data_IF_800053314776
#
_entry.id   IF_800053314776
#
_cell.length_a   1.000
_cell.length_b   1.000
_cell.length_c   1.000
_cell.angle_alpha   90.00
_cell.angle_beta   90.00
_cell.angle_gamma   90.00
#
_symmetry.space_group_name_H-M   'P 1'
#
loop_
_entity.id
_entity.type
_entity.pdbx_description
1 polymer ?
#
# COMPACT_ATOMS: atom_id res chain seq x y z
N UNK A 1 32.11 -11.61 -10.99
CA UNK A 1 32.78 -10.80 -9.65
C UNK A 1 31.60 -10.87 -8.83
N UNK A 2 32.07 -12.06 -7.42
CA UNK A 2 30.93 -11.83 -6.69
C UNK A 2 31.12 -10.81 -5.81
N UNK A 3 29.93 -10.01 -5.69
CA UNK A 3 29.96 -8.96 -4.12
C UNK A 3 29.84 -9.88 -3.25
N UNK A 4 31.38 -9.74 -2.19
CA UNK A 4 31.02 -10.52 -0.57
C UNK A 4 29.71 -9.27 0.19
N UNK A 5 29.05 -10.06 0.29
CA UNK A 5 27.79 -10.29 1.40
C UNK A 5 28.38 -9.74 2.82
N UNK A 6 28.91 -8.88 3.25
CA UNK A 6 29.38 -8.30 4.40
C UNK A 6 28.28 -8.16 4.83
N UNK A 7 27.86 -8.63 6.09
CA UNK A 7 27.14 -8.03 7.36
C UNK A 7 26.90 -6.47 7.34
N UNK A 8 25.78 -6.03 7.50
CA UNK A 8 26.28 -4.55 7.66
C UNK A 8 26.77 -4.28 8.87
N UNK A 9 27.60 -3.59 8.84
CA UNK A 9 28.63 -3.24 10.05
C UNK A 9 27.89 -2.18 10.75
N UNK A 10 28.75 -2.58 12.48
CA UNK A 10 28.00 -1.56 13.04
C UNK A 10 27.38 -0.07 12.90
N UNK A 11 28.33 0.26 12.22
CA UNK A 11 28.36 2.19 11.78
C UNK A 11 27.14 1.85 11.25
N UNK A 12 26.81 1.10 9.85
CA UNK A 12 25.31 0.92 8.76
C UNK A 12 24.43 1.01 9.96
N UNK A 13 24.24 0.42 11.42
CA UNK A 13 23.43 -0.05 11.92
C UNK A 13 22.69 1.08 12.71
N UNK A 14 24.21 1.78 13.28
CA UNK A 14 24.55 3.34 13.99
C UNK A 14 23.25 4.31 12.89
N UNK A 15 23.72 4.37 11.76
CA UNK A 15 23.38 5.52 10.27
C UNK A 15 22.03 5.22 10.47
N UNK A 16 21.46 3.90 10.43
CA UNK A 16 20.16 3.73 9.95
C UNK A 16 19.40 4.19 11.01
N UNK A 17 19.75 3.87 12.34
CA UNK A 17 19.23 4.48 13.81
C UNK A 17 19.27 6.11 13.71
N UNK A 18 20.08 6.97 13.37
CA UNK A 18 20.43 7.96 13.34
C UNK A 18 19.35 8.45 12.20
N UNK A 19 19.51 8.25 11.38
CA UNK A 19 18.40 8.81 10.31
C UNK A 19 16.85 8.42 10.84
N UNK A 20 16.63 7.66 11.64
CA UNK A 20 15.49 6.94 11.67
C UNK A 20 14.79 7.97 13.24
N UNK A 21 15.60 8.19 13.73
CA UNK A 21 15.54 9.30 14.61
C UNK A 21 15.51 11.12 14.16
N UNK A 22 16.19 10.73 12.94
CA UNK A 22 16.20 12.51 13.04
C UNK A 22 14.97 12.54 12.26
N UNK A 23 14.24 11.45 11.13
CA UNK A 23 12.64 11.68 10.82
C UNK A 23 11.88 11.95 11.84
N UNK A 24 11.77 11.46 12.79
CA UNK A 24 11.14 11.54 13.69
C UNK A 24 11.25 12.92 14.52
N UNK A 25 12.43 13.42 14.64
CA UNK A 25 12.34 14.97 15.04
C UNK A 25 12.20 15.83 14.28
N UNK A 26 12.58 15.58 12.65
CA UNK A 26 11.50 16.44 11.95
C UNK A 26 10.43 16.40 11.97
N UNK A 27 9.54 15.54 12.17
CA UNK A 27 7.81 15.28 12.16
C UNK A 27 7.75 16.10 13.69
N UNK A 28 8.10 15.83 15.16
CA UNK A 28 7.76 16.29 16.08
C UNK A 28 8.20 17.84 15.99
N UNK A 29 9.63 18.66 14.90
CA UNK A 29 9.65 19.80 15.02
C UNK A 29 8.72 20.45 14.20
N UNK A 30 8.24 19.85 12.82
CA UNK A 30 7.07 20.50 12.28
C UNK A 30 5.33 20.16 13.15
N UNK A 31 5.37 19.23 13.88
CA UNK A 31 4.20 19.60 14.75
C UNK A 31 4.21 20.92 15.91
N UNK A 32 5.54 20.85 15.93
CA UNK A 32 5.69 21.66 17.41
C UNK A 32 5.56 23.42 16.81
N UNK A 33 5.90 23.49 15.41
CA UNK A 33 5.77 24.69 14.45
C UNK A 33 4.15 24.86 13.90
N UNK A 34 3.60 23.90 13.59
CA UNK A 34 2.35 23.47 13.59
C UNK A 34 1.67 24.45 14.74
N UNK A 35 1.86 23.90 16.03
CA UNK A 35 1.17 24.70 17.07
C UNK A 35 1.32 26.38 17.23
N UNK A 36 2.75 26.09 17.22
CA UNK A 36 2.94 28.11 17.23
C UNK A 36 2.13 28.96 16.07
N UNK A 37 2.17 28.35 15.06
CA UNK A 37 1.70 29.26 13.87
C UNK A 37 -0.03 29.21 13.90
N UNK A 38 -0.59 28.00 14.55
CA UNK A 38 -2.06 27.54 14.53
C UNK A 38 -2.51 27.14 15.95
N UNK A 39 -2.65 28.04 16.99
CA UNK A 39 -2.83 27.52 18.37
C UNK A 39 -4.23 27.00 18.41
N UNK A 40 -4.25 25.76 18.97
CA UNK A 40 -5.07 24.34 19.40
C UNK A 40 -5.17 23.75 17.83
N UNK A 41 -4.34 23.93 17.13
CA UNK A 41 -3.90 22.30 15.84
C UNK A 41 -3.58 21.18 16.48
N UNK A 42 -2.74 21.33 17.55
CA UNK A 42 -2.19 20.47 18.08
C UNK A 42 -3.08 19.55 19.15
N UNK A 43 -4.25 18.89 18.29
CA UNK A 43 -5.04 18.36 19.68
C UNK A 43 -5.45 16.57 19.26
N UNK A 44 -5.78 16.48 20.23
CA UNK A 44 -5.92 14.79 20.08
C UNK A 44 -7.16 14.03 18.10
N UNK A 45 -8.07 15.22 18.44
CA UNK A 45 -8.47 15.04 17.58
C UNK A 45 -8.14 15.30 16.05
N UNK A 46 -7.16 16.01 16.20
CA UNK A 46 -6.43 16.75 14.99
C UNK A 46 -5.53 15.23 14.29
N UNK A 47 -5.05 15.14 15.40
CA UNK A 47 -3.92 14.02 15.38
C UNK A 47 -4.53 12.49 14.97
N UNK A 48 -5.63 12.43 15.24
CA UNK A 48 -6.63 10.93 15.02
C UNK A 48 -6.70 11.27 13.14
N UNK A 49 -7.84 12.61 12.79
CA UNK A 49 -7.77 13.21 11.79
C UNK A 49 -6.09 12.63 10.91
N UNK A 50 -5.16 13.30 11.37
CA UNK A 50 -3.59 12.73 10.11
C UNK A 50 -3.62 11.59 9.81
N UNK A 51 -4.08 10.53 11.02
CA UNK A 51 -3.58 9.48 11.33
C UNK A 51 -5.18 8.63 10.20
N UNK A 52 -6.01 9.25 10.46
CA UNK A 52 -7.13 8.72 9.25
C UNK A 52 -6.96 9.10 8.10
N UNK A 53 -6.17 9.80 7.38
CA UNK A 53 -5.86 10.19 5.91
C UNK A 53 -4.75 9.70 5.70
N UNK A 54 -3.53 9.54 6.67
CA UNK A 54 -2.37 8.56 6.51
C UNK A 54 -2.45 6.91 6.30
N UNK A 55 -3.78 6.30 6.72
CA UNK A 55 -4.13 4.84 6.98
C UNK A 55 -3.93 4.20 5.44
N UNK A 56 -4.55 5.06 4.63
CA UNK A 56 -4.42 4.47 2.99
C UNK A 56 -3.42 4.52 2.80
N UNK A 57 -2.61 5.39 2.40
CA UNK A 57 -1.25 5.43 2.02
C UNK A 57 -0.37 4.42 3.01
N UNK A 58 -0.37 4.47 4.71
CA UNK A 58 0.25 3.31 5.37
C UNK A 58 -0.36 1.81 4.37
N UNK A 59 -1.71 1.71 4.39
CA UNK A 59 -1.52 0.15 3.39
C UNK A 59 -0.86 -0.24 2.33
N UNK A 60 -0.99 0.93 1.28
CA UNK A 60 -0.17 1.31 0.25
C UNK A 60 1.60 1.21 0.55
N UNK A 61 1.82 1.59 1.89
CA UNK A 61 3.41 1.59 2.21
C UNK A 61 3.51 0.31 2.80
N UNK A 62 2.98 -0.84 3.10
CA UNK A 62 2.88 -1.92 3.75
C UNK A 62 2.92 -3.28 2.91
N UNK A 63 2.75 -3.03 1.54
CA UNK A 63 2.57 -3.84 0.55
C UNK A 63 3.89 -3.51 -0.53
N UNK A 64 4.20 -2.10 -0.58
CA UNK A 64 5.44 -1.74 -1.05
C UNK A 64 6.68 -2.08 -0.36
N UNK A 65 6.90 -2.45 1.01
CA UNK A 65 7.95 -2.96 1.70
C UNK A 65 8.01 -3.76 0.95
N UNK A 66 7.02 -5.11 1.10
CA UNK A 66 7.26 -6.67 0.70
C UNK A 66 7.33 -6.56 -0.74
N UNK A 67 7.82 -5.78 -1.59
CA UNK A 67 8.00 -5.72 -2.69
C UNK A 67 9.28 -5.68 -2.99
N UNK A 68 9.67 -4.48 -1.65
CA UNK A 68 11.28 -3.63 -2.30
C UNK A 68 12.20 -4.46 -0.71
N UNK A 69 11.46 -5.16 -0.09
CA UNK A 69 12.28 -6.65 0.58
C UNK A 69 12.77 -7.59 -0.22
N UNK A 70 12.25 -8.34 -1.42
CA UNK A 70 11.86 -9.35 -2.17
C UNK A 70 12.94 -8.60 -3.61
N UNK A 71 13.38 -6.90 -3.81
CA UNK A 71 14.80 -6.48 -4.67
C UNK A 71 13.59 -6.07 -5.88
N UNK A 72 12.44 -6.03 -5.81
CA UNK A 72 11.76 -5.62 -6.71
C UNK A 72 10.93 -3.93 -6.17
N UNK A 73 10.45 -3.34 -7.48
CA UNK A 73 9.89 -1.53 -6.98
C UNK A 73 8.20 -1.95 -8.22
N UNK A 74 7.66 -1.41 -7.71
CA UNK A 74 6.06 -1.78 -7.79
C UNK A 74 5.30 0.41 -8.10
N UNK A 75 5.64 0.70 -9.62
CA UNK A 75 5.06 1.92 -9.21
C UNK A 75 3.23 2.27 -10.08
N UNK A 76 2.93 0.74 -9.90
CA UNK A 76 1.61 0.80 -10.33
C UNK A 76 0.67 1.12 -9.24
N UNK A 77 0.83 1.59 -7.83
CA UNK A 77 0.57 1.32 -6.50
C UNK A 77 -0.64 2.10 -6.35
N UNK A 78 -0.43 3.43 -7.33
CA UNK A 78 -0.84 4.47 -6.82
C UNK A 78 -1.88 4.52 -8.14
N UNK A 79 -1.34 4.16 -9.52
CA UNK A 79 -2.95 4.07 -10.03
C UNK A 79 -3.76 2.69 -9.83
N UNK A 80 -3.66 1.74 -9.25
CA UNK A 80 -4.23 0.82 -8.35
C UNK A 80 -5.01 1.57 -7.51
N UNK A 81 -4.49 2.22 -6.63
CA UNK A 81 -5.52 3.08 -5.51
C UNK A 81 -6.89 3.95 -6.50
N UNK A 82 -6.15 4.47 -7.32
CA UNK A 82 -7.32 5.23 -8.10
C UNK A 82 -8.47 4.52 -8.81
N UNK A 83 -7.67 3.06 -9.76
CA UNK A 83 -8.86 2.54 -10.41
C UNK A 83 -9.77 1.90 -9.22
N UNK A 84 -9.50 1.00 -8.40
CA UNK A 84 -9.82 1.00 -7.12
C UNK A 84 -11.15 1.88 -6.91
N UNK A 85 -11.10 3.07 -6.49
CA UNK A 85 -12.14 4.47 -6.21
C UNK A 85 -12.93 4.47 -7.23
N UNK A 86 -12.42 4.20 -8.25
CA UNK A 86 -13.40 4.61 -9.51
C UNK A 86 -14.08 3.26 -9.54
N UNK A 87 -13.53 1.92 -9.57
CA UNK A 87 -14.54 1.06 -9.70
C UNK A 87 -15.59 0.79 -8.68
N UNK A 88 -15.07 1.16 -7.33
CA UNK A 88 -15.54 0.63 -6.59
C UNK A 88 -16.93 2.14 -6.01
N UNK A 89 -16.46 3.18 -6.32
CA UNK A 89 -17.30 3.77 -6.59
C UNK A 89 -18.92 4.00 -7.20
N UNK A 90 -18.69 3.59 -8.38
CA UNK A 90 -19.55 3.69 -9.15
C UNK A 90 -20.19 2.75 -9.53
N UNK A 91 -19.69 1.32 -8.41
CA UNK A 91 -20.26 -0.10 -8.45
C UNK A 91 -21.29 0.05 -7.61
N UNK A 92 -20.91 0.39 -6.38
CA UNK A 92 -21.26 0.48 -4.52
C UNK A 92 -22.77 1.74 -5.24
N UNK A 93 -22.83 2.79 -6.05
CA UNK A 93 -23.92 3.62 -6.11
C UNK A 93 -24.71 3.59 -5.11
N UNK A 94 -23.76 4.27 -4.07
CA UNK A 94 -24.63 4.76 -2.51
C UNK A 94 -25.50 3.68 -1.98
N UNK A 95 -25.13 1.99 -2.60
CA UNK A 95 -26.00 1.09 -1.77
C UNK A 95 -24.77 0.02 -1.19
N UNK A 96 -25.84 0.05 0.26
CA UNK A 96 -24.78 -0.98 1.20
C UNK A 96 -25.13 -2.92 0.55
N UNK A 97 -25.95 -2.95 0.10
CA UNK A 97 -26.29 -4.12 -0.32
C UNK A 97 -25.19 -4.34 -1.79
N UNK A 98 -24.18 -3.28 -2.04
CA UNK A 98 -23.33 -3.72 -3.28
C UNK A 98 -21.61 -3.32 -2.96
N UNK A 99 -21.93 -3.08 -1.35
CA UNK A 99 -20.62 -3.10 -0.87
C UNK A 99 -19.84 -3.80 -1.08
N UNK A 100 -19.95 -5.42 -0.40
CA UNK A 100 -19.15 -6.48 -0.78
C UNK A 100 -18.93 -7.24 -2.12
N UNK A 101 -19.77 -6.88 -3.06
CA UNK A 101 -19.57 -7.15 -4.38
C UNK A 101 -18.55 -6.42 -4.85
N UNK A 102 -18.71 -5.10 -5.12
CA UNK A 102 -17.74 -3.70 -5.25
C UNK A 102 -16.12 -4.38 -4.66
N UNK A 103 -16.16 -4.26 -3.32
CA UNK A 103 -15.21 -4.51 -2.59
C UNK A 103 -13.93 -6.26 -3.07
N UNK A 104 -15.32 -7.38 -3.44
CA UNK A 104 -14.43 -8.28 -3.86
C UNK A 104 -13.80 -8.10 -5.26
N UNK A 105 -14.77 -7.59 -5.99
CA UNK A 105 -14.44 -7.12 -7.20
C UNK A 105 -12.94 -6.31 -7.42
N UNK A 106 -12.86 -5.41 -6.34
CA UNK A 106 -11.71 -4.35 -6.55
C UNK A 106 -10.07 -5.05 -6.26
N UNK A 107 -10.12 -5.95 -5.16
CA UNK A 107 -9.39 -6.94 -4.62
C UNK A 107 -9.02 -7.90 -5.66
N UNK A 108 -10.52 -8.40 -6.57
CA UNK A 108 -9.86 -9.41 -7.12
C UNK A 108 -8.97 -8.55 -8.79
N UNK A 109 -9.09 -8.04 -9.04
CA UNK A 109 -8.20 -6.51 -9.96
C UNK A 109 -6.94 -6.11 -9.18
N UNK A 110 -7.14 -6.30 -7.56
CA UNK A 110 -5.40 -5.94 -7.70
C UNK A 110 -4.85 -7.48 -7.44
N UNK A 111 -5.62 -8.30 -7.54
CA UNK A 111 -4.81 -9.98 -8.00
C UNK A 111 -4.25 -10.04 -9.51
N UNK A 112 -4.89 -9.89 -10.35
CA UNK A 112 -5.16 -9.62 -11.79
C UNK A 112 -4.03 -8.70 -11.78
N UNK A 113 -3.94 -7.36 -11.44
CA UNK A 113 -2.95 -5.89 -11.75
C UNK A 113 -1.61 -6.93 -11.08
N UNK A 114 -1.30 -7.23 -10.05
CA UNK A 114 -0.46 -7.73 -9.22
C UNK A 114 -0.04 -9.01 -10.17
N UNK A 115 -0.55 -9.91 -10.30
CA UNK A 115 -0.16 -11.10 -11.16
C UNK A 115 0.53 -10.74 -12.86
N UNK A 116 0.09 -9.30 -13.36
CA UNK A 116 0.47 -8.95 -14.84
C UNK A 116 1.77 -8.44 -14.31
N UNK A 117 1.67 -7.51 -13.05
CA UNK A 117 3.65 -7.21 -13.24
C UNK A 117 4.50 -8.07 -12.92
N UNK A 118 3.58 -9.30 -12.01
CA UNK A 118 4.76 -10.54 -11.27
C UNK A 118 4.94 -11.44 -12.34
N UNK A 119 4.14 -11.83 -13.69
CA UNK A 119 4.50 -12.79 -14.99
C UNK A 119 5.46 -11.78 -15.68
N UNK A 120 5.34 -10.55 -16.07
CA UNK A 120 5.89 -9.36 -16.59
C UNK A 120 7.53 -9.79 -16.03
N UNK A 121 7.63 -9.11 -14.55
CA UNK A 121 8.87 -9.03 -14.00
C UNK A 121 9.69 -10.60 -13.85
N UNK A 122 8.63 -11.86 -13.71
CA UNK A 122 9.47 -13.03 -13.64
C UNK A 122 9.95 -13.72 -14.84
N UNK A 123 8.66 -14.00 -15.94
CA UNK A 123 8.78 -14.76 -16.69
C UNK A 123 9.28 -14.12 -18.19
N UNK A 124 9.07 -13.02 -18.48
CA UNK A 124 9.18 -11.78 -19.51
C UNK A 124 10.66 -11.16 -19.05
N UNK A 125 11.28 -11.31 -17.76
CA UNK A 125 12.22 -10.49 -17.47
C UNK A 125 12.26 -9.01 -17.70
N UNK A 126 11.73 -8.83 -17.41
CA UNK A 126 11.14 -7.05 -18.09
C UNK A 126 11.36 -6.71 -16.53
N UNK A 127 12.38 -5.68 -16.66
CA UNK A 127 12.93 -4.39 -15.32
C UNK A 127 11.73 -4.16 -15.06
N UNK A 128 11.87 -4.06 -12.96
CA UNK A 128 9.69 -4.29 -12.43
C UNK A 128 9.71 -2.51 -12.04
N UNK A 129 10.39 -1.77 -12.64
CA UNK A 129 10.15 -0.01 -12.86
C UNK A 129 9.68 0.00 -14.38
N UNK A 130 10.27 -0.75 -15.44
CA UNK A 130 9.29 -0.48 -16.60
C UNK A 130 8.27 -1.99 -17.06
N UNK A 131 8.19 -2.59 -16.32
CA UNK A 131 6.89 -3.21 -15.77
C UNK A 131 5.83 -2.39 -14.98
N UNK A 132 5.88 -2.10 -13.91
CA UNK A 132 5.09 -1.01 -13.08
C UNK A 132 4.45 -0.18 -13.87
N UNK A 133 5.43 0.65 -14.41
CA UNK A 133 4.99 2.25 -15.36
C UNK A 133 4.18 1.39 -16.42
N UNK A 134 4.02 0.25 -17.11
CA UNK A 134 3.47 0.07 -18.21
C UNK A 134 2.24 -0.26 -17.41
N UNK A 135 2.24 -0.88 -16.46
CA UNK A 135 0.61 -1.15 -15.69
C UNK A 135 0.50 0.24 -15.57
N UNK A 136 0.88 1.27 -14.58
CA UNK A 136 0.29 2.25 -14.44
C UNK A 136 -0.82 2.77 -15.85
N UNK A 137 0.19 3.04 -16.32
CA UNK A 137 -0.64 3.82 -17.43
C UNK A 137 -1.99 2.98 -18.39
N UNK A 138 -1.44 1.62 -18.18
CA UNK A 138 -2.57 0.96 -18.83
C UNK A 138 -4.23 1.41 -17.66
N UNK A 139 -4.17 1.24 -16.68
CA UNK A 139 -4.77 1.24 -15.55
C UNK A 139 -5.39 2.74 -15.65
N UNK A 140 -3.93 3.65 -15.76
CA UNK A 140 -4.99 5.44 -16.21
C UNK A 140 -5.82 5.18 -17.32
N UNK A 141 -5.18 4.59 -18.46
CA UNK A 141 -6.36 4.29 -19.38
C UNK A 141 -7.92 3.56 -19.26
N UNK A 142 -7.52 2.21 -18.91
CA UNK A 142 -8.47 2.23 -18.40
C UNK A 142 -10.00 2.37 -17.27
N UNK A 143 -9.64 3.35 -16.42
CA UNK A 143 -10.18 4.20 -15.51
C UNK A 143 -10.66 5.61 -16.75
N UNK A 144 -10.25 6.38 -17.27
CA UNK A 144 -10.33 7.00 -18.06
C UNK A 144 -11.39 6.55 -18.60
N UNK A 145 -11.35 5.73 -19.85
CA UNK A 145 -12.60 5.40 -20.90
C UNK A 145 -13.32 4.96 -20.07
N UNK A 146 -13.24 4.24 -18.81
CA UNK A 146 -14.40 3.81 -18.20
C UNK A 146 -15.39 4.69 -17.44
N UNK A 147 -14.99 5.69 -17.13
CA UNK A 147 -15.26 7.05 -16.60
C UNK A 147 -16.18 8.34 -17.75
N UNK A 148 -15.35 8.12 -19.08
CA UNK A 148 -14.99 9.32 -20.18
C UNK A 148 -14.62 10.33 -19.64
N UNK A 149 -13.82 10.32 -18.60
CA UNK A 149 -13.11 11.51 -18.11
C UNK A 149 -13.94 12.54 -17.23
N UNK A 150 -15.31 11.77 -16.98
CA UNK A 150 -15.94 12.35 -16.02
C UNK A 150 -16.67 11.72 -14.50
N UNK A 151 -15.92 11.44 -14.03
CA UNK A 151 -16.00 10.26 -12.67
C UNK A 151 -17.13 10.56 -12.31
N UNK A 152 -18.13 9.56 -11.56
CA UNK A 152 -19.14 9.89 -10.59
C UNK A 152 -19.55 8.85 -10.56
N UNK A 153 -20.45 8.79 -8.93
CA UNK A 153 -20.74 7.82 -8.10
C UNK A 153 -20.32 8.57 -6.64
N UNK A 154 -20.75 7.75 -5.72
CA UNK A 154 -21.03 7.74 -4.19
C UNK A 154 -20.98 5.88 -3.50
N UNK A 155 -20.07 6.15 -2.60
CA UNK A 155 -19.37 5.53 -1.48
C UNK A 155 -20.75 4.96 -0.89
N UNK A 156 -20.83 3.81 -0.91
CA UNK A 156 -21.95 3.56 0.44
C UNK A 156 -21.84 3.57 1.45
N UNK A 157 -22.82 3.58 2.33
CA UNK A 157 -23.19 4.61 3.47
C UNK A 157 -22.11 3.98 4.70
N UNK A 158 -21.91 2.24 4.31
CA UNK A 158 -21.19 1.40 5.68
C UNK A 158 -19.86 1.41 5.32
N UNK A 159 -19.49 2.15 3.93
CA UNK A 159 -17.63 2.55 3.34
C UNK A 159 -17.40 3.30 3.88
N UNK A 160 -18.33 4.56 3.97
CA UNK A 160 -18.45 5.99 4.41
C UNK A 160 -18.06 6.14 5.72
N UNK A 161 -18.82 5.05 6.47
CA UNK A 161 -18.58 4.86 8.04
C UNK A 161 -17.23 4.18 8.44
N UNK A 162 -16.71 3.59 7.63
CA UNK A 162 -15.50 2.52 8.54
C UNK A 162 -14.13 4.03 7.82
N UNK A 163 -14.47 5.30 6.58
CA UNK A 163 -13.60 6.06 6.27
C UNK A 163 -13.50 7.29 6.81
N UNK A 164 -14.95 7.30 7.61
CA UNK A 164 -14.52 8.96 7.98
C UNK A 164 -15.21 8.69 9.83
N UNK A 165 -16.31 7.92 10.26
CA UNK A 165 -16.18 7.41 11.87
C UNK A 165 -15.10 6.72 12.23
N UNK A 166 -15.17 7.12 13.80
CA UNK A 166 -14.21 6.75 15.20
C UNK A 166 -14.94 5.65 15.78
N UNK A 167 -14.21 4.52 16.35
CA UNK A 167 -14.87 4.02 17.26
C UNK A 167 -14.77 4.04 18.63
N UNK A 168 -15.83 4.16 19.23
CA UNK A 168 -15.89 4.86 20.58
C UNK A 168 -15.77 6.79 20.57
N UNK A 169 -15.70 6.99 19.11
CA UNK A 169 -15.29 8.74 18.84
C UNK A 169 -14.29 8.63 19.29
N UNK A 170 -13.20 8.12 19.23
CA UNK A 170 -11.71 8.36 19.08
C UNK A 170 -10.70 7.65 18.24
N UNK A 171 -10.72 6.34 17.62
CA UNK A 171 -9.67 6.11 17.19
C UNK A 171 -10.62 5.83 15.58
N UNK A 172 -10.37 6.25 14.29
CA UNK A 172 -10.70 6.32 13.13
C UNK A 172 -10.41 4.62 12.80
N UNK A 173 -11.90 4.08 12.18
CA UNK A 173 -11.85 2.39 11.42
C UNK A 173 -10.57 2.42 10.85
N UNK A 174 -10.37 3.14 9.87
CA UNK A 174 -9.22 3.54 8.85
C UNK A 174 -7.93 3.12 9.63
N UNK A 175 -7.78 4.00 10.32
CA UNK A 175 -6.50 3.74 11.49
C UNK A 175 -6.30 2.50 11.97
N UNK A 176 -7.11 2.07 13.11
CA UNK A 176 -7.67 0.58 12.62
C UNK A 176 -6.78 -0.92 11.94
N UNK A 177 -7.69 -0.71 10.54
CA UNK A 177 -7.27 -1.43 9.77
C UNK A 177 -6.11 -1.15 9.39
N UNK A 178 -5.72 0.02 9.50
CA UNK A 178 -3.77 0.21 8.74
C UNK A 178 -3.41 -0.52 9.85
N UNK A 179 -3.57 -0.26 11.44
CA UNK A 179 -2.13 -1.03 12.50
C UNK A 179 -3.05 -2.94 12.56
N UNK A 180 -3.80 -3.04 12.26
CA UNK A 180 -4.26 -4.25 12.40
C UNK A 180 -3.50 -5.29 10.94
N UNK A 181 -3.10 -4.24 9.58
CA UNK A 181 -2.26 -4.89 8.61
C UNK A 181 -1.11 -4.88 9.00
N UNK A 182 -0.83 -3.52 9.70
CA UNK A 182 1.11 -3.49 10.05
C UNK A 182 1.47 -4.43 10.90
N UNK A 183 0.64 -5.06 11.80
CA UNK A 183 1.27 -5.89 13.22
C UNK A 183 0.88 -7.26 11.98
N UNK A 184 -0.22 -7.60 11.29
CA UNK A 184 -0.46 -9.13 10.26
C UNK A 184 1.45 -8.84 9.54
N UNK A 185 1.42 -7.71 8.68
CA UNK A 185 2.73 -7.70 7.96
C UNK A 185 3.91 -8.13 8.49
N UNK A 186 4.29 -7.03 9.72
CA UNK A 186 5.46 -7.40 10.23
C UNK A 186 5.55 -8.82 11.43
N UNK A 187 4.56 -9.21 11.60
CA UNK A 187 4.54 -10.68 12.36
C UNK A 187 4.63 -12.14 11.19
N UNK A 188 4.06 -11.79 9.97
CA UNK A 188 4.22 -12.27 8.86
C UNK A 188 5.89 -12.78 8.30
N UNK A 189 6.26 -11.48 7.92
CA UNK A 189 7.56 -11.01 7.83
C UNK A 189 8.94 -11.55 8.64
N UNK A 190 8.53 -11.24 10.24
CA UNK A 190 9.65 -11.66 11.71
C UNK A 190 8.97 -12.79 11.91
N UNK A 191 8.14 -13.60 12.14
CA UNK A 191 8.17 -14.88 12.95
C UNK A 191 7.79 -15.79 11.75
N UNK A 192 7.38 -16.12 10.38
CA UNK A 192 7.00 -17.38 9.51
C UNK A 192 8.35 -17.54 8.76
N UNK A 193 8.33 -18.24 8.24
CA UNK A 193 8.56 -19.18 7.33
C UNK A 193 8.85 -18.32 5.42
N UNK A 194 8.04 -17.94 5.53
CA UNK A 194 7.55 -16.80 4.10
C UNK A 194 8.75 -15.75 4.41
N UNK A 195 8.20 -15.11 5.38
CA UNK A 195 9.30 -13.87 5.85
C UNK A 195 10.71 -14.04 5.23
N UNK A 196 11.29 -14.80 6.07
CA UNK A 196 12.71 -15.34 5.85
C UNK A 196 12.94 -15.86 4.35
N UNK A 197 12.38 -16.51 3.62
CA UNK A 197 12.29 -16.39 2.34
C UNK A 197 12.45 -15.33 1.26
N UNK A 198 11.04 -14.04 1.41
CA UNK A 198 11.46 -12.92 0.97
C UNK A 198 12.88 -12.15 1.96
N UNK A 199 13.25 -12.19 2.68
CA UNK A 199 14.60 -11.29 3.35
C UNK A 199 15.71 -12.44 1.80
N UNK A 200 15.72 -13.63 2.27
CA UNK A 200 16.88 -14.63 1.54
C UNK A 200 16.72 -14.06 -0.12
N UNK A 201 15.46 -13.92 -0.75
CA UNK A 201 15.22 -13.65 -1.88
C UNK A 201 15.90 -12.65 -2.68
N UNK A 202 15.49 -11.15 -1.58
CA UNK A 202 15.33 -10.13 -2.20
C UNK A 202 17.54 -9.81 -1.35
N UNK A 203 17.90 -10.31 -0.94
CA UNK A 203 19.54 -10.11 -0.60
C UNK A 203 20.25 -10.87 -1.79
N UNK A 204 19.82 -12.02 -2.52
CA UNK A 204 20.68 -13.13 -3.45
C UNK A 204 19.52 -13.82 -4.37
N UNK A 205 18.64 -13.67 -5.12
CA UNK A 205 17.74 -14.55 -5.84
C UNK A 205 18.45 -15.91 -6.40
N UNK A 206 19.89 -15.78 -6.87
CA UNK A 206 20.47 -17.28 -6.99
C UNK A 206 20.81 -17.64 -5.97
N UNK A 207 21.18 -17.12 -4.84
CA UNK A 207 21.73 -17.86 -3.87
C UNK A 207 20.50 -18.56 -3.11
N UNK A 208 19.39 -18.51 -3.10
CA UNK A 208 18.27 -18.55 -2.19
C UNK A 208 17.74 -19.84 -3.13
N UNK A 209 18.05 -19.54 -4.77
CA UNK A 209 17.06 -20.88 -5.40
C UNK A 209 18.19 -22.20 -5.03
N UNK A 210 19.93 -22.10 -4.98
CA UNK A 210 20.55 -23.17 -4.80
C UNK A 210 20.08 -23.40 -3.33
N UNK A 211 19.75 -22.93 -2.46
CA UNK A 211 18.99 -23.14 -1.14
C UNK A 211 17.96 -23.97 -0.78
N UNK A 212 17.34 -24.19 -2.48
CA UNK A 212 16.14 -24.47 -2.52
C UNK A 212 14.91 -23.53 -2.39
N UNK A 213 14.86 -22.31 -2.25
CA UNK A 213 13.74 -21.27 -2.27
C UNK A 213 13.22 -21.28 -3.45
N UNK A 214 11.95 -21.50 -3.39
CA UNK A 214 11.25 -21.04 -5.37
C UNK A 214 11.75 -19.79 -5.45
N UNK A 215 12.42 -18.67 -5.79
CA UNK A 215 12.37 -17.11 -5.76
C UNK A 215 11.39 -16.58 -6.33
N UNK A 216 11.41 -17.19 -7.22
CA UNK A 216 9.81 -17.16 -8.50
C UNK A 216 8.76 -16.72 -7.82
N UNK A 217 8.43 -17.84 -7.23
CA UNK A 217 6.80 -17.75 -6.25
C UNK A 217 6.94 -16.45 -5.17
N UNK A 218 7.72 -16.78 -4.49
CA UNK A 218 8.24 -15.62 -3.45
C UNK A 218 8.26 -13.83 -4.20
N UNK A 219 8.34 -14.01 -4.91
CA UNK A 219 8.35 -12.52 -5.82
C UNK A 219 7.06 -12.79 -6.44
N UNK A 220 6.59 -13.49 -6.93
CA UNK A 220 5.08 -13.70 -7.31
C UNK A 220 4.29 -13.23 -6.43
N UNK A 221 3.78 -13.64 -5.02
CA UNK A 221 3.34 -13.49 -4.24
C UNK A 221 3.74 -12.16 -3.74
N UNK A 222 4.76 -11.71 -3.71
CA UNK A 222 5.10 -10.03 -3.23
C UNK A 222 4.23 -8.73 -4.00
N UNK A 223 4.52 -9.37 -5.01
CA UNK A 223 3.18 -8.18 -6.15
C UNK A 223 2.24 -8.41 -6.45
N UNK A 224 1.74 -9.79 -5.78
CA UNK A 224 0.26 -10.03 -5.65
C UNK A 224 -0.62 -9.32 -4.66
N UNK A 225 0.19 -9.38 -3.55
CA UNK A 225 0.37 -9.11 -2.22
C UNK A 225 0.18 -7.54 -2.06
N UNK A 226 1.04 -6.63 -2.98
CA UNK A 226 1.45 -5.20 -3.26
C UNK A 226 0.09 -4.42 -3.33
N UNK A 227 -0.25 -5.53 -4.85
CA UNK A 227 -1.59 -4.76 -5.01
C UNK A 227 -3.24 -5.19 -4.82
N UNK A 228 -2.94 -6.10 -4.50
CA UNK A 228 -4.44 -6.21 -3.29
C UNK A 228 -4.20 -5.53 -2.20
N UNK A 229 -3.02 -4.73 -0.94
CA UNK A 229 -3.30 -4.06 -0.81
C UNK A 229 -3.65 -2.58 -1.20
N UNK A 230 -2.87 -2.31 -1.99
CA UNK A 230 -3.10 -1.07 -2.89
C UNK A 230 -5.08 -0.91 -3.16
N UNK A 231 -5.34 -1.97 -3.45
CA UNK A 231 -6.39 -2.11 -3.74
C UNK A 231 -7.79 -1.72 -2.37
N UNK A 232 -7.00 -2.50 -1.13
CA UNK A 232 -7.60 -1.94 0.21
C UNK A 232 -7.34 -0.62 0.44
N UNK A 233 -6.47 -0.44 -0.20
CA UNK A 233 -6.17 1.29 0.27
C UNK A 233 -7.08 1.94 -0.56
N UNK A 234 -7.31 1.61 -1.43
CA UNK A 234 -8.18 2.38 -2.39
C UNK A 234 -9.77 2.49 -2.07
N UNK A 235 -10.12 1.17 -1.56
CA UNK A 235 -11.57 1.20 -0.72
C UNK A 235 -11.66 2.02 0.19
N UNK A 236 -10.05 2.04 1.04
CA UNK A 236 -10.33 3.05 2.58
C UNK A 236 -10.04 4.42 1.94
N UNK A 237 -9.28 5.04 1.18
CA UNK A 237 -9.23 6.24 0.65
C UNK A 237 -10.79 6.44 -0.07
N UNK A 238 -11.54 5.88 -0.86
CA UNK A 238 -13.31 5.78 -1.24
C UNK A 238 -13.99 6.27 -0.11
N UNK A 239 -13.59 5.57 0.63
CA UNK A 239 -14.53 5.46 2.43
C UNK A 239 -14.07 6.93 2.66
N UNK A 240 -13.29 7.83 2.38
CA UNK A 240 -12.51 8.83 3.38
C UNK A 240 -13.45 10.26 2.00
N UNK A 241 -13.06 10.11 1.12
CA UNK A 241 -13.25 11.25 -0.14
C UNK A 241 -14.90 11.02 -0.37
N UNK A 242 -15.75 9.93 -0.20
CA UNK A 242 -16.68 9.88 -0.03
C UNK A 242 -18.08 9.75 -2.00
N UNK A 243 -16.70 9.94 -2.69
CA UNK A 243 -17.02 10.34 -4.14
C UNK A 243 -15.76 9.66 -4.74
N UNK A 244 -16.07 9.62 -6.15
CA UNK A 244 -14.87 9.29 -6.97
C UNK A 244 -14.18 10.45 -7.53
N UNK A 245 -13.00 10.11 -7.92
CA UNK A 245 -11.93 10.91 -7.73
C UNK A 245 -10.30 10.18 -8.73
N UNK A 246 -10.33 10.74 -9.94
CA UNK A 246 -9.10 10.44 -10.75
C UNK A 246 -7.98 11.28 -10.32
N UNK A 247 -7.64 11.85 -8.96
CA UNK A 247 -6.48 11.68 -8.01
C UNK A 247 -6.88 12.00 -7.09
N UNK A 248 -6.44 10.42 -6.68
CA UNK A 248 -6.00 10.44 -5.19
C UNK A 248 -5.04 9.94 -4.31
#
# INVERSE_FOLDING_TARGET
MAKRVTLPSSAEFAQTRRQSIFLLLAVFMLSLVQGIVRPGSVTFNQTMNITRQASALGVVVLGQALVILAGGIDLSVGSMVTLTNVFAVSMMKGQDSNFLTAALICVGLGVVVGTFNALGVIKLGIAPFIMSLCSMSIMEGVYLVYTGGSPSGRVSPLLKTIGNESFLGKVPYSTIIWVALAVLIWYVLMKTSYGRKVFAVGSNPTAARLCGIRSDAVSFSTYVICSVLAAVAGLLASGYVGTTSLSI
#
